data_IF_896329681100
#
_entry.id   IF_896329681100
#
_cell.length_a   1.000
_cell.length_b   1.000
_cell.length_c   1.000
_cell.angle_alpha   90.00
_cell.angle_beta   90.00
_cell.angle_gamma   90.00
#
_symmetry.space_group_name_H-M   'P 1'
#
loop_
_entity.id
_entity.type
_entity.pdbx_description
1 polymer ?
#
# COMPACT_ATOMS: atom_id res chain seq x y z
N UNK A 1 3.89 27.33 -8.79
CA UNK A 1 4.99 26.16 -8.30
C UNK A 1 4.49 24.98 -8.88
N UNK A 2 5.46 24.23 -9.54
CA UNK A 2 5.04 22.75 -9.73
C UNK A 2 5.35 22.08 -8.24
N UNK A 3 4.35 21.07 -8.01
CA UNK A 3 4.44 20.50 -7.32
C UNK A 3 4.34 18.80 -7.71
N UNK A 4 5.01 18.39 -8.86
CA UNK A 4 5.20 17.17 -9.27
C UNK A 4 6.41 16.56 -8.72
N UNK A 5 6.38 15.52 -8.34
CA UNK A 5 7.75 14.55 -8.16
C UNK A 5 8.23 13.62 -9.42
N UNK A 6 9.63 13.68 -9.49
CA UNK A 6 10.40 13.22 -10.82
C UNK A 6 9.34 11.47 -10.32
N UNK A 7 9.41 11.08 -11.59
CA UNK A 7 8.95 9.41 -11.20
C UNK A 7 10.03 9.08 -10.67
N UNK A 8 8.94 7.98 -9.85
CA UNK A 8 9.68 7.00 -8.60
C UNK A 8 9.81 5.46 -9.18
N UNK A 9 10.91 5.22 -9.63
CA UNK A 9 11.22 3.64 -10.10
C UNK A 9 11.03 2.80 -8.92
N UNK A 10 10.50 1.40 -9.02
CA UNK A 10 10.68 -0.22 -8.21
C UNK A 10 11.51 -0.08 -7.28
N UNK A 11 13.37 0.23 -8.19
CA UNK A 11 14.41 0.01 -7.22
C UNK A 11 14.44 1.36 -6.81
N UNK A 12 13.89 2.47 -6.89
CA UNK A 12 14.59 3.81 -5.77
C UNK A 12 13.42 3.78 -4.10
N UNK A 13 12.46 2.72 -4.40
CA UNK A 13 11.26 2.66 -3.84
C UNK A 13 11.52 1.58 -2.46
N UNK A 14 12.05 0.86 -3.15
CA UNK A 14 12.79 -0.48 -2.38
C UNK A 14 13.65 0.20 -1.53
N UNK A 15 14.60 1.00 -1.92
CA UNK A 15 15.87 1.04 -1.43
C UNK A 15 15.05 2.67 -0.18
N UNK A 16 13.90 2.96 0.08
CA UNK A 16 13.74 3.82 1.05
C UNK A 16 13.39 3.26 2.06
N UNK A 17 14.14 3.56 3.40
CA UNK A 17 13.92 3.19 4.12
C UNK A 17 12.76 3.65 5.53
N UNK A 18 11.91 2.52 5.46
CA UNK A 18 10.54 2.93 6.69
C UNK A 18 11.11 3.29 8.00
N UNK A 19 9.88 4.33 8.55
CA UNK A 19 10.23 4.83 9.69
C UNK A 19 10.14 3.74 10.89
N UNK A 20 10.83 3.38 11.78
CA UNK A 20 11.13 2.72 13.22
C UNK A 20 9.83 2.20 13.14
N UNK A 21 9.10 0.78 13.33
CA UNK A 21 8.43 0.54 13.85
C UNK A 21 7.00 0.45 12.62
N UNK A 22 7.54 0.74 11.51
CA UNK A 22 6.53 0.56 10.35
C UNK A 22 7.60 -0.24 8.83
N UNK A 23 6.57 -0.77 8.30
CA UNK A 23 6.92 -1.66 7.16
C UNK A 23 6.59 -0.79 5.81
N UNK A 24 6.21 0.51 5.75
CA UNK A 24 5.82 1.21 4.97
C UNK A 24 6.54 2.53 5.06
N UNK A 25 7.58 2.71 3.71
CA UNK A 25 8.37 3.84 3.37
C UNK A 25 7.12 5.42 2.88
N UNK A 26 7.72 6.65 2.92
CA UNK A 26 6.97 7.25 2.59
C UNK A 26 7.67 7.78 0.98
N UNK A 27 7.07 7.78 0.14
CA UNK A 27 7.15 8.69 -1.28
C UNK A 27 6.99 9.58 -1.54
N UNK A 28 5.86 9.84 -1.85
CA UNK A 28 5.44 11.67 -1.72
C UNK A 28 4.20 11.98 -0.87
N UNK A 29 3.91 12.91 -0.50
CA UNK A 29 2.87 13.47 -0.03
C UNK A 29 2.67 14.54 -0.09
N UNK A 30 1.60 15.08 -0.04
CA UNK A 30 0.68 16.70 -0.02
C UNK A 30 -0.49 16.27 0.83
N UNK A 31 -1.96 17.31 0.62
CA UNK A 31 -2.81 17.33 1.18
C UNK A 31 -3.64 16.68 0.61
N UNK A 32 -3.52 16.02 -0.64
CA UNK A 32 -4.52 15.32 -1.37
C UNK A 32 -4.00 13.97 -1.42
N UNK A 33 -2.66 13.32 -1.08
CA UNK A 33 -2.79 12.32 -1.54
C UNK A 33 -1.41 11.86 -0.73
N UNK A 34 -1.24 10.87 -0.34
CA UNK A 34 0.39 9.90 0.53
C UNK A 34 0.56 9.08 -0.47
N UNK A 35 1.38 8.45 -0.71
CA UNK A 35 1.60 7.24 -1.73
C UNK A 35 2.70 6.75 -1.00
N UNK A 36 3.09 5.57 -0.23
CA UNK A 36 4.14 4.89 0.55
C UNK A 36 3.89 3.63 -0.60
N UNK A 37 5.19 3.16 0.14
CA UNK A 37 5.79 1.84 -0.41
C UNK A 37 6.14 0.40 0.73
N UNK A 38 5.68 -0.53 0.94
CA UNK A 38 5.85 -1.29 1.68
C UNK A 38 6.37 -2.79 1.17
N UNK A 39 7.34 -3.09 1.26
CA UNK A 39 7.98 -4.40 0.97
C UNK A 39 7.84 -5.07 2.20
N UNK A 40 7.05 -6.25 1.61
CA UNK A 40 6.56 -7.33 3.21
C UNK A 40 5.86 -7.06 4.22
N UNK A 41 4.56 -6.17 3.70
CA UNK A 41 3.65 -5.82 4.58
C UNK A 41 3.37 -6.45 5.98
N UNK A 42 2.72 -5.94 6.96
CA UNK A 42 2.79 -6.98 8.27
C UNK A 42 1.34 -7.65 8.12
N UNK A 43 1.57 -9.30 8.16
CA UNK A 43 0.38 -9.74 7.95
C UNK A 43 -0.85 -10.34 8.77
N UNK A 44 -1.82 -10.26 8.86
CA UNK A 44 -2.92 -10.15 8.87
C UNK A 44 -4.12 -8.88 8.94
N UNK A 45 -5.34 -8.48 9.54
CA UNK A 45 -5.92 -7.64 9.58
C UNK A 45 -5.65 -6.41 9.50
N UNK A 46 -5.57 -4.94 8.96
CA UNK A 46 -4.90 -4.07 8.88
C UNK A 46 -5.78 -3.26 9.66
N UNK A 47 -5.39 -1.92 10.84
CA UNK A 47 -6.49 -1.36 11.09
C UNK A 47 -7.35 -0.48 10.46
N UNK A 48 -8.40 -0.37 10.14
CA UNK A 48 -9.19 0.48 9.14
C UNK A 48 -8.38 1.91 9.40
N UNK A 49 -8.88 2.64 7.76
CA UNK A 49 -8.30 3.84 8.34
C UNK A 49 -9.41 5.00 7.98
N UNK A 50 -9.07 6.67 8.32
CA UNK A 50 -9.90 7.03 7.73
C UNK A 50 -10.30 7.90 6.12
N UNK A 51 -9.13 7.50 5.26
CA UNK A 51 -9.08 7.76 4.29
C UNK A 51 -9.24 6.68 3.24
N UNK A 52 -9.83 7.05 2.22
CA UNK A 52 -9.79 5.90 1.15
C UNK A 52 -8.28 5.71 0.63
N UNK A 53 -8.27 4.53 0.49
CA UNK A 53 -6.31 3.89 -0.57
C UNK A 53 -6.95 2.99 -1.05
N UNK A 54 -5.53 2.79 -1.87
CA UNK A 54 -5.49 1.45 -2.82
C UNK A 54 -4.08 1.12 -2.75
N UNK A 55 -4.06 0.20 -3.15
CA UNK A 55 -2.84 -1.15 -3.56
C UNK A 55 -2.54 -1.44 -4.79
N UNK A 56 -1.26 -1.28 -5.44
CA UNK A 56 -0.94 -2.02 -6.60
C UNK A 56 0.11 -2.61 -6.13
N UNK A 57 -0.19 -4.36 -6.59
CA UNK A 57 1.16 -4.96 -6.07
C UNK A 57 2.80 -4.64 -6.96
N UNK A 58 3.53 -4.46 -6.71
CA UNK A 58 4.61 -4.29 -7.31
C UNK A 58 5.71 -5.48 -7.41
N UNK A 59 5.57 -6.55 -6.86
CA UNK A 59 6.33 -7.81 -6.92
C UNK A 59 5.82 -9.10 -5.90
N UNK A 60 6.20 -10.27 -6.49
CA UNK A 60 5.24 -11.59 -5.28
C UNK A 60 4.26 -11.66 -5.41
N UNK A 61 3.59 -12.27 -4.74
CA UNK A 61 2.29 -12.57 -4.53
C UNK A 61 1.55 -12.57 -3.20
N UNK A 62 0.02 -12.42 -2.77
CA UNK A 62 -0.24 -12.86 -1.05
C UNK A 62 -1.85 -12.95 -1.49
N UNK A 63 -2.24 -13.23 -0.52
CA UNK A 63 -3.63 -13.72 -0.08
C UNK A 63 -4.50 -12.10 0.66
N UNK A 64 -4.86 -11.47 -0.22
CA UNK A 64 -5.86 -10.50 0.45
C UNK A 64 -7.36 -11.05 0.47
N UNK A 65 -7.73 -10.06 1.45
CA UNK A 65 -8.76 -9.99 2.63
C UNK A 65 -9.66 -9.38 2.53
N UNK A 66 -11.02 -8.77 2.38
CA UNK A 66 -11.87 -7.36 2.46
C UNK A 66 -13.42 -8.14 3.36
N UNK A 67 -14.25 -7.44 3.43
CA UNK A 67 -15.09 -7.58 3.85
C UNK A 67 -15.83 -9.21 3.45
N UNK A 68 -15.94 -8.67 1.97
CA UNK A 68 -17.20 -9.88 1.54
C UNK A 68 -16.13 -11.18 0.99
N UNK A 69 -14.56 -11.33 0.96
CA UNK A 69 -14.39 -12.60 0.26
C UNK A 69 -12.50 -11.99 0.13
N UNK A 70 -11.99 -12.87 -0.44
CA UNK A 70 -10.75 -13.29 -0.37
C UNK A 70 -10.33 -13.53 -1.56
N UNK A 71 -8.92 -13.40 -2.29
CA UNK A 71 -8.43 -14.22 -3.71
C UNK A 71 -6.92 -13.66 -3.47
N UNK A 72 -6.19 -14.50 -4.46
CA UNK A 72 -4.90 -14.33 -4.30
C UNK A 72 -4.47 -13.21 -5.59
N UNK A 73 -3.35 -12.70 -4.90
CA UNK A 73 -3.31 -11.19 -5.83
C UNK A 73 -1.44 -11.62 -6.15
N UNK A 74 -1.29 -10.70 -7.21
CA UNK A 74 0.32 -11.15 -7.89
C UNK A 74 0.68 -9.66 -8.56
N UNK A 75 1.90 -9.35 -9.13
CA UNK A 75 2.23 -8.04 -9.84
C UNK A 75 1.02 -7.47 -10.70
N UNK A 76 0.97 -6.19 -10.49
CA UNK A 76 0.07 -5.30 -11.44
C UNK A 76 -1.28 -5.52 -10.98
N UNK A 77 -1.69 -6.18 -10.29
CA UNK A 77 -3.38 -6.36 -8.99
C UNK A 77 -3.40 -5.47 -8.25
N UNK A 78 -4.19 -4.31 -8.49
CA UNK A 78 -4.88 -3.54 -7.80
C UNK A 78 -5.76 -3.87 -6.50
N UNK A 79 -6.27 -3.54 -5.45
CA UNK A 79 -7.09 -3.45 -4.16
C UNK A 79 -7.47 -2.17 -3.82
N UNK A 80 -8.65 -1.96 -3.73
CA UNK A 80 -9.53 -0.54 -2.93
C UNK A 80 -9.92 -1.15 -1.55
N UNK A 81 -9.56 0.13 -0.68
CA UNK A 81 -10.14 -0.60 0.56
C UNK A 81 -11.03 1.03 0.48
N UNK A 82 -12.19 1.08 0.86
CA UNK A 82 -12.91 2.16 1.35
C UNK A 82 -12.39 2.79 3.00
N UNK A 83 -12.74 3.67 3.16
CA UNK A 83 -12.07 4.46 4.47
C UNK A 83 -13.35 3.73 5.62
N UNK A 84 -12.51 3.24 6.45
CA UNK A 84 -13.47 2.74 7.54
C UNK A 84 -13.29 1.19 7.63
N UNK A 85 -13.19 0.74 5.92
CA UNK A 85 -13.31 -0.96 6.02
C UNK A 85 -12.21 -2.07 6.30
N UNK A 86 -12.60 -2.99 6.97
CA UNK A 86 -11.38 -3.58 7.56
C UNK A 86 -11.00 -4.76 6.27
N UNK A 87 -9.39 -4.69 6.60
CA UNK A 87 -8.64 -5.42 5.23
C UNK A 87 -7.51 -6.22 5.58
N UNK A 88 -6.96 -6.64 4.62
CA UNK A 88 -5.48 -6.94 5.24
C UNK A 88 -4.79 -8.14 3.95
N UNK A 89 -3.71 -8.60 4.16
CA UNK A 89 -2.94 -9.87 3.59
C UNK A 89 -2.41 -10.36 4.65
N UNK A 90 -2.11 -11.53 3.85
CA UNK A 90 -1.39 -12.75 4.67
C UNK A 90 -1.19 -13.78 3.55
N UNK A 91 -0.36 -14.92 4.03
CA UNK A 91 0.26 -15.73 3.26
C UNK A 91 0.67 -15.30 1.97
N UNK A 92 1.97 -14.10 2.27
CA UNK A 92 2.89 -13.63 1.10
C UNK A 92 3.96 -13.94 0.93
N UNK A 93 4.52 -13.95 -0.19
CA UNK A 93 5.97 -14.54 -0.72
C UNK A 93 6.68 -13.64 -0.03
N UNK A 94 7.95 -14.30 -0.26
CA UNK A 94 8.88 -13.14 0.63
C UNK A 94 9.56 -12.18 -0.18
N UNK A 95 8.88 -11.99 -1.22
CA UNK A 95 9.18 -10.64 -2.21
C UNK A 95 8.32 -9.84 -2.26
N UNK A 96 7.37 -9.71 -1.93
CA UNK A 96 5.67 -9.71 -1.97
C UNK A 96 6.17 -8.12 -1.62
N UNK A 97 5.59 -6.78 -2.73
CA UNK A 97 5.62 -5.60 -2.22
C UNK A 97 4.47 -5.03 -3.34
N UNK A 98 4.09 -3.92 -2.24
CA UNK A 98 2.89 -2.92 -2.99
C UNK A 98 3.54 -1.57 -2.20
N UNK A 99 2.17 -0.91 -3.57
CA UNK A 99 2.65 0.67 -3.30
C UNK A 99 0.69 0.93 -3.07
N UNK A 100 1.25 1.68 -1.60
CA UNK A 100 -0.20 2.49 -1.20
C UNK A 100 0.19 3.43 -1.07
N UNK A 101 -1.36 3.96 -1.51
CA UNK A 101 -2.19 5.42 -1.82
C UNK A 101 -3.26 5.64 -0.98
N UNK A 102 -2.84 6.80 -0.05
CA UNK A 102 -4.14 7.13 0.30
C UNK A 102 -4.54 8.43 -0.40
N UNK A 103 -5.82 8.56 -0.36
CA UNK A 103 -6.15 10.13 -1.49
C UNK A 103 -7.91 10.77 -0.78
N UNK A 104 -7.82 11.62 -0.99
CA UNK A 104 -8.79 12.81 -0.76
C UNK A 104 -9.05 12.88 0.66
N UNK A 105 -10.11 13.50 1.22
CA UNK A 105 -9.87 13.59 2.75
C UNK A 105 -10.17 12.73 3.40
N UNK A 106 -9.94 13.09 4.75
CA UNK A 106 -10.73 11.64 5.92
C UNK A 106 -12.38 11.79 5.89
N UNK A 107 -12.72 10.55 6.11
CA UNK A 107 -14.37 10.25 5.98
C UNK A 107 -14.72 10.09 6.96
#
# INVERSE_FOLDING_TARGET
>A
MDRTPPPVTLAAARALRPPEGSRAAEVFRDDSVWIRFAARPTSGPQMPHSRDEFYIVASGTARYRWDSGETMIGPGDMMFAAAHTAHGYDQFSDDFSVWVVFYGPEK
#
